data_IF_385137817177
#
_entry.id   IF_385137817177
#
_cell.length_a   1.000
_cell.length_b   1.000
_cell.length_c   1.000
_cell.angle_alpha   90.00
_cell.angle_beta   90.00
_cell.angle_gamma   90.00
#
_symmetry.space_group_name_H-M   'P 1'
#
loop_
_entity.id
_entity.type
_entity.pdbx_description
1 polymer ?
#
# COMPACT_ATOMS: atom_id res chain seq x y z
N UNK A 1 -4.77 -16.60 -3.23
CA UNK A 1 -6.54 -15.95 -2.45
C UNK A 1 -7.24 -16.61 -3.73
N UNK A 2 -8.56 -16.48 -2.78
CA UNK A 2 -9.79 -16.74 -3.43
C UNK A 2 -9.88 -15.58 -4.36
N UNK A 3 -10.97 -15.94 -5.70
CA UNK A 3 -11.23 -14.80 -6.41
C UNK A 3 -11.67 -14.04 -5.98
N UNK A 4 -12.83 -14.35 -5.05
CA UNK A 4 -13.48 -12.93 -4.09
C UNK A 4 -12.78 -12.05 -3.38
N UNK A 5 -11.71 -12.67 -3.07
CA UNK A 5 -10.60 -11.87 -2.43
C UNK A 5 -9.57 -10.61 -3.65
N UNK A 6 -8.96 -11.78 -4.69
CA UNK A 6 -8.32 -10.70 -5.46
C UNK A 6 -9.03 -9.65 -6.11
N UNK A 7 -10.56 -9.97 -6.69
CA UNK A 7 -11.64 -9.16 -6.99
C UNK A 7 -11.48 -7.99 -5.99
N UNK A 8 -11.97 -7.85 -5.16
CA UNK A 8 -11.98 -6.99 -3.68
C UNK A 8 -10.24 -5.87 -3.75
N UNK A 9 -9.48 -6.93 -3.49
CA UNK A 9 -8.08 -6.23 -3.91
C UNK A 9 -8.00 -5.06 -5.38
N UNK A 10 -8.32 -6.22 -6.94
CA UNK A 10 -8.27 -5.30 -7.69
C UNK A 10 -9.19 -4.18 -8.07
N UNK A 11 -9.83 -4.00 -7.54
CA UNK A 11 -11.70 -2.99 -7.21
C UNK A 11 -10.86 -1.63 -5.99
N UNK A 12 -10.26 -1.88 -5.02
CA UNK A 12 -9.46 -1.11 -4.40
C UNK A 12 -7.81 -0.75 -4.74
N UNK A 13 -7.67 -1.34 -5.96
CA UNK A 13 -6.30 -0.88 -6.60
C UNK A 13 -5.56 0.44 -6.51
N UNK A 14 -6.27 1.38 -6.74
CA UNK A 14 -6.31 2.79 -6.29
C UNK A 14 -5.98 3.25 -5.25
N UNK A 15 -6.33 2.57 -4.26
CA UNK A 15 -5.56 3.20 -2.80
C UNK A 15 -3.93 2.61 -2.44
N UNK A 16 -3.38 2.13 -3.35
CA UNK A 16 -2.20 1.76 -3.86
C UNK A 16 -1.38 3.36 -3.65
N UNK A 17 -2.27 4.12 -4.44
CA UNK A 17 -2.08 5.51 -4.93
C UNK A 17 -2.47 6.43 -4.26
N UNK A 18 -3.66 6.18 -3.13
CA UNK A 18 -4.40 7.04 -2.26
C UNK A 18 -4.16 6.27 -0.67
N UNK A 19 -3.58 6.29 -0.33
CA UNK A 19 -3.49 5.34 1.21
C UNK A 19 -4.56 6.55 2.04
N UNK A 20 -5.61 5.79 2.51
CA UNK A 20 -6.35 6.29 3.17
C UNK A 20 -7.18 5.70 4.44
N UNK A 21 -6.41 4.42 4.82
CA UNK A 21 -6.63 3.68 6.27
C UNK A 21 -5.57 4.26 7.34
N UNK A 22 -4.63 5.31 7.38
CA UNK A 22 -3.33 5.47 8.38
C UNK A 22 -4.57 5.86 9.70
N UNK A 23 -4.19 5.58 11.19
CA UNK A 23 -4.59 5.30 12.13
C UNK A 23 -5.71 4.13 12.41
N UNK A 24 -5.83 3.55 11.57
CA UNK A 24 -6.82 2.02 10.88
C UNK A 24 -5.76 0.66 11.38
N UNK A 25 -6.27 -0.26 11.93
CA UNK A 25 -5.50 -1.62 12.12
C UNK A 25 -6.13 -2.26 11.39
N UNK A 26 -5.07 -3.42 10.93
CA UNK A 26 -5.64 -4.87 10.23
C UNK A 26 -4.90 -5.70 10.76
N UNK A 27 -5.20 -7.21 10.93
CA UNK A 27 -5.13 -8.49 10.58
C UNK A 27 -5.08 -9.51 8.87
N UNK A 28 -4.25 -10.18 9.15
CA UNK A 28 -4.52 -11.13 7.83
C UNK A 28 -5.02 -12.26 8.04
N UNK A 29 -5.96 -12.63 7.92
CA UNK A 29 -6.44 -13.91 8.17
C UNK A 29 -6.46 -15.17 7.10
N UNK A 30 -6.18 -16.28 7.37
CA UNK A 30 -6.16 -17.47 5.86
C UNK A 30 -6.10 -18.72 6.76
N UNK A 31 -7.32 -19.57 6.15
CA UNK A 31 -6.80 -20.87 6.77
C UNK A 31 -6.52 -21.48 5.38
N UNK A 32 -5.74 -22.49 5.50
CA UNK A 32 -5.00 -23.52 4.24
C UNK A 32 -5.20 -25.03 5.28
N UNK A 33 -5.39 -26.10 4.05
CA UNK A 33 -5.16 -27.32 4.23
C UNK A 33 -3.49 -28.49 4.29
N UNK A 34 -3.00 -27.54 3.57
CA UNK A 34 -1.64 -28.05 3.34
C UNK A 34 -0.65 -27.26 4.05
N UNK A 35 -0.57 -25.65 2.87
CA UNK A 35 0.61 -25.22 2.73
C UNK A 35 0.13 -23.76 2.10
N UNK A 36 0.84 -22.54 2.78
CA UNK A 36 0.66 -21.53 1.66
C UNK A 36 0.31 -19.89 3.03
N UNK A 37 -0.65 -20.36 3.64
CA UNK A 37 -1.18 -18.96 4.67
C UNK A 37 -0.11 -18.27 5.02
N UNK A 38 0.87 -18.29 5.35
CA UNK A 38 2.23 -17.62 5.38
C UNK A 38 2.28 -16.21 4.57
N UNK A 39 2.61 -17.17 3.06
CA UNK A 39 2.75 -16.39 1.90
C UNK A 39 1.76 -15.50 1.61
N UNK A 40 0.66 -15.75 1.98
CA UNK A 40 -0.45 -14.99 1.63
C UNK A 40 -1.17 -13.87 2.85
N UNK A 41 -0.79 -14.37 4.03
CA UNK A 41 -0.82 -12.96 4.84
C UNK A 41 0.67 -12.17 5.13
N UNK A 42 1.37 -12.55 4.44
CA UNK A 42 2.42 -11.48 4.30
C UNK A 42 1.94 -10.58 2.56
N UNK A 43 1.42 -11.21 1.81
CA UNK A 43 0.94 -10.31 0.65
C UNK A 43 -0.18 -9.47 1.55
N UNK A 44 -0.92 -10.35 2.32
CA UNK A 44 -2.32 -9.34 3.21
C UNK A 44 -1.17 -7.77 3.79
N UNK A 45 -0.13 -8.57 4.26
CA UNK A 45 0.10 -7.01 5.62
C UNK A 45 0.97 -6.38 4.50
N UNK A 46 1.44 -6.33 2.95
CA UNK A 46 2.17 -5.29 1.96
C UNK A 46 0.95 -4.93 1.41
N UNK A 47 -0.44 -5.04 1.58
CA UNK A 47 -1.42 -4.31 0.79
C UNK A 47 -2.24 -3.57 1.60
N UNK A 48 -2.27 -4.22 3.02
CA UNK A 48 -2.83 -3.59 3.86
C UNK A 48 -1.98 -1.76 4.65
N UNK A 49 -0.80 -2.67 4.57
CA UNK A 49 0.71 -1.49 5.01
C UNK A 49 0.61 -0.28 3.92
N UNK A 50 0.57 -0.50 2.67
CA UNK A 50 0.58 0.14 0.96
C UNK A 50 -0.69 1.12 1.39
N UNK A 51 -1.89 0.68 1.41
CA UNK A 51 -3.34 1.13 2.01
C UNK A 51 -3.37 2.31 3.37
N UNK A 52 -2.39 2.23 3.85
CA UNK A 52 -2.22 2.84 5.24
C UNK A 52 -2.20 2.55 6.45
N UNK A 53 -2.79 0.82 6.85
CA UNK A 53 -2.93 0.25 8.20
C UNK A 53 -1.91 0.64 8.51
N UNK A 54 -2.27 -0.13 10.04
CA UNK A 54 -1.31 -0.77 11.11
C UNK A 54 -1.85 -2.22 11.04
N UNK A 55 -0.55 -2.99 10.15
CA UNK A 55 -0.99 -4.36 10.14
C UNK A 55 -0.55 -4.98 11.18
N UNK A 56 -1.25 -5.81 11.99
CA UNK A 56 -0.97 -6.21 13.71
C UNK A 56 -0.61 -7.53 13.79
N UNK A 57 -1.22 -8.46 13.19
CA UNK A 57 -1.21 -9.50 13.34
C UNK A 57 -1.39 -10.79 11.91
N UNK A 58 -0.81 -12.12 11.97
CA UNK A 58 -1.37 -13.29 10.98
C UNK A 58 -1.88 -14.27 11.60
N UNK A 59 -3.31 -14.45 11.36
CA UNK A 59 -4.05 -15.39 11.77
C UNK A 59 -3.73 -16.57 10.82
N UNK A 60 -3.25 -17.55 10.94
CA UNK A 60 -2.57 -18.95 9.71
C UNK A 60 -3.49 -19.79 10.84
N UNK A 61 -4.31 -20.30 9.97
CA UNK A 61 -5.37 -21.30 10.47
C UNK A 61 -4.86 -22.91 9.76
N UNK A 62 -4.51 -24.16 10.13
CA UNK A 62 -4.39 -25.23 9.19
C UNK A 62 -5.98 -25.89 9.78
N UNK A 63 -6.59 -26.04 8.55
CA UNK A 63 -7.86 -26.60 9.08
C UNK A 63 -7.87 -27.74 8.31
N UNK A 64 -6.88 -29.04 8.40
CA UNK A 64 -7.36 -30.90 8.15
C UNK A 64 -7.98 -31.50 9.20
N UNK A 65 -8.46 -32.57 8.68
CA UNK A 65 -8.96 -33.24 10.06
C UNK A 65 -8.47 -33.75 10.90
N UNK A 66 -7.36 -33.35 11.46
CA UNK A 66 -6.87 -34.16 12.45
C UNK A 66 -7.03 -33.82 14.06
N UNK A 67 -7.14 -34.88 15.10
CA UNK A 67 -7.25 -34.74 16.10
C UNK A 67 -6.61 -33.84 17.03
N UNK A 68 -7.10 -33.16 18.02
CA UNK A 68 -6.54 -31.88 18.53
C UNK A 68 -6.33 -30.99 17.95
N UNK A 69 -6.62 -30.46 16.53
CA UNK A 69 -6.20 -29.35 15.76
C UNK A 69 -7.11 -28.85 16.14
N UNK A 70 -8.23 -28.60 16.45
CA UNK A 70 -9.27 -27.37 16.59
C UNK A 70 -8.74 -26.95 18.36
N UNK A 71 -8.18 -27.37 19.61
CA UNK A 71 -7.27 -26.70 20.61
C UNK A 71 -6.56 -25.82 20.01
N UNK A 72 -5.78 -26.14 19.41
CA UNK A 72 -4.68 -25.23 18.76
C UNK A 72 -5.20 -24.39 17.82
N UNK A 73 -6.14 -24.44 17.06
CA UNK A 73 -7.11 -23.72 16.31
C UNK A 73 -7.78 -22.39 17.25
N UNK A 74 -8.22 -22.82 17.90
CA UNK A 74 -8.90 -21.81 19.32
C UNK A 74 -7.68 -20.84 20.23
N UNK A 75 -6.37 -22.00 20.51
CA UNK A 75 -5.43 -21.02 21.27
C UNK A 75 -4.84 -19.93 20.18
N UNK A 76 -4.63 -20.17 19.07
CA UNK A 76 -4.05 -19.22 17.83
C UNK A 76 -5.58 -18.03 17.52
N UNK A 77 -6.35 -18.35 17.77
CA UNK A 77 -7.82 -17.40 17.62
C UNK A 77 -7.58 -16.49 19.11
N UNK A 78 -7.57 -17.04 19.96
CA UNK A 78 -7.52 -16.34 21.46
C UNK A 78 -6.02 -15.64 21.41
N UNK A 79 -4.92 -15.83 21.14
CA UNK A 79 -4.17 -14.85 20.83
C UNK A 79 -3.48 -13.99 20.16
N UNK A 80 -4.30 -14.18 18.67
CA UNK A 80 -4.88 -13.06 17.71
C UNK A 80 -5.77 -12.24 18.44
N UNK A 81 -6.79 -12.61 18.92
CA UNK A 81 -7.93 -11.69 19.33
C UNK A 81 -7.14 -10.92 20.47
N UNK A 82 -6.53 -11.34 21.03
CA UNK A 82 -5.76 -10.48 22.53
C UNK A 82 -4.86 -9.44 21.98
N UNK A 83 -4.18 -9.68 20.65
CA UNK A 83 -3.17 -8.71 20.25
C UNK A 83 -4.19 -7.88 19.67
N UNK A 84 -5.27 -8.23 18.94
CA UNK A 84 -5.63 -7.19 17.87
C UNK A 84 -6.30 -5.96 19.03
N UNK A 85 -7.33 -6.70 20.28
CA UNK A 85 -7.93 -5.83 21.37
C UNK A 85 -6.79 -4.96 21.91
N UNK A 86 -5.70 -5.53 22.07
CA UNK A 86 -4.73 -4.56 22.31
C UNK A 86 -3.98 -3.28 21.61
N UNK A 87 -4.26 -3.57 20.18
CA UNK A 87 -3.86 -2.73 19.42
C UNK A 87 -4.96 -1.62 19.09
N UNK A 88 -6.05 -1.83 19.15
CA UNK A 88 -7.53 -0.97 18.96
C UNK A 88 -7.02 0.30 20.13
N UNK A 89 -6.37 -0.37 21.46
CA UNK A 89 -6.27 0.54 22.75
C UNK A 89 -4.83 0.99 22.24
N UNK A 90 -4.13 0.80 21.95
CA UNK A 90 -3.11 1.50 21.63
C UNK A 90 -2.58 2.60 20.77
N UNK A 91 -1.69 3.23 20.62
CA UNK A 91 -1.37 4.25 19.56
C UNK A 91 -1.72 4.06 18.06
N UNK A 92 -2.34 5.04 17.64
CA UNK A 92 -2.89 4.28 16.19
C UNK A 92 -1.91 4.49 15.18
N UNK A 93 -1.64 5.87 15.32
CA UNK A 93 -0.21 6.32 14.76
C UNK A 93 1.28 6.10 15.07
N UNK A 94 1.54 5.20 13.48
CA UNK A 94 2.74 4.53 13.81
C UNK A 94 4.27 5.59 13.41
N UNK A 95 5.54 5.47 14.17
CA UNK A 95 6.58 6.41 13.54
C UNK A 95 6.98 5.56 11.84
N UNK A 96 7.23 6.23 10.59
CA UNK A 96 7.24 5.53 9.69
C UNK A 96 8.40 4.96 9.51
N UNK A 97 8.38 3.97 8.41
CA UNK A 97 9.43 2.90 8.48
C UNK A 97 10.49 3.77 7.52
N UNK A 98 11.62 3.46 7.10
CA UNK A 98 12.94 4.88 6.02
C UNK A 98 12.04 4.55 4.78
N UNK A 99 11.62 3.25 3.84
CA UNK A 99 10.64 2.82 3.17
C UNK A 99 9.23 3.60 3.13
N UNK A 100 8.92 3.91 3.50
CA UNK A 100 7.72 4.71 3.67
C UNK A 100 7.62 5.45 3.37
N UNK A 101 8.70 6.62 4.23
CA UNK A 101 9.12 7.59 3.99
C UNK A 101 9.77 8.03 2.58
N UNK A 102 10.58 6.98 2.17
CA UNK A 102 11.52 7.15 0.71
C UNK A 102 10.14 6.79 -0.33
N UNK A 103 9.24 6.15 -0.21
CA UNK A 103 7.84 5.89 -0.95
C UNK A 103 7.04 7.32 -0.99
N UNK A 104 6.82 8.16 0.26
CA UNK A 104 5.98 9.74 -0.04
C UNK A 104 6.80 10.38 -0.56
N UNK A 105 7.89 10.40 -0.11
CA UNK A 105 9.04 11.74 -0.79
C UNK A 105 9.28 11.27 -2.60
N UNK A 106 9.28 9.82 -2.67
CA UNK A 106 9.60 9.63 -4.51
C UNK A 106 7.90 9.84 -5.10
N UNK A 107 6.84 9.58 -4.74
CA UNK A 107 5.56 9.48 -5.19
C UNK A 107 5.33 11.14 -4.76
N UNK A 108 5.72 12.42 -3.86
CA UNK A 108 5.27 13.69 -3.92
C UNK A 108 6.45 14.15 -5.12
N UNK A 109 7.19 13.87 -5.33
CA UNK A 109 8.48 14.38 -6.26
C UNK A 109 7.27 14.29 -7.94
N UNK A 110 6.75 12.85 -8.13
CA UNK A 110 6.29 12.51 -9.08
C UNK A 110 5.38 13.44 -9.69
N UNK A 111 4.06 13.76 -8.58
CA UNK A 111 3.01 14.79 -8.56
C UNK A 111 3.90 16.09 -8.84
N UNK A 112 4.34 16.32 -8.01
CA UNK A 112 5.13 17.87 -8.45
C UNK A 112 5.66 18.13 -9.91
N UNK A 113 6.53 17.27 -10.44
CA UNK A 113 6.92 16.73 -11.34
C UNK A 113 6.13 17.33 -12.53
N UNK A 114 4.96 16.12 -12.52
CA UNK A 114 4.27 15.95 -13.49
C UNK A 114 3.07 16.57 -13.62
N UNK A 115 2.52 17.21 -12.41
CA UNK A 115 1.95 18.62 -12.60
C UNK A 115 0.95 18.34 -13.39
N UNK A 116 0.29 17.09 -13.13
CA UNK A 116 -1.11 16.90 -14.16
C UNK A 116 -2.40 16.71 -13.54
N UNK A 117 -2.94 17.65 -13.95
CA UNK A 117 -4.62 18.33 -13.27
C UNK A 117 -5.49 17.33 -13.40
N UNK A 118 -5.20 16.33 -14.22
CA UNK A 118 -6.59 15.89 -15.13
C UNK A 118 -6.25 14.77 -14.36
N UNK A 119 -5.20 13.99 -13.32
CA UNK A 119 -5.24 12.62 -13.31
C UNK A 119 -5.82 12.90 -11.39
N UNK A 120 -6.96 11.81 -11.34
CA UNK A 120 -7.26 11.93 -9.79
C UNK A 120 -6.11 11.33 -8.71
N UNK A 121 -4.99 10.67 -8.87
CA UNK A 121 -4.38 10.41 -7.98
C UNK A 121 -3.62 12.01 -7.47
N UNK A 122 -3.33 12.91 -8.63
CA UNK A 122 -2.89 14.25 -8.20
C UNK A 122 -3.62 15.03 -7.17
N UNK A 123 -5.01 15.24 -8.47
CA UNK A 123 -6.15 15.65 -7.42
C UNK A 123 -6.40 15.60 -5.69
N UNK A 124 -5.93 14.21 -6.02
CA UNK A 124 -6.12 13.94 -4.61
C UNK A 124 -5.14 14.07 -3.47
N UNK A 125 -3.78 14.12 -3.67
CA UNK A 125 -3.03 14.04 -2.99
C UNK A 125 -2.69 15.52 -2.87
N UNK A 126 -3.10 16.37 -3.67
CA UNK A 126 -3.36 18.05 -3.34
C UNK A 126 -4.63 18.14 -2.58
N UNK A 127 -6.15 18.00 -2.86
CA UNK A 127 -7.15 17.79 -1.68
C UNK A 127 -6.20 17.29 -0.26
N UNK A 128 -5.48 16.26 -0.03
CA UNK A 128 -4.75 15.97 1.47
C UNK A 128 -3.75 16.86 1.93
N UNK A 129 -3.72 17.62 1.05
CA UNK A 129 -2.46 18.81 1.40
C UNK A 129 -1.12 18.22 1.64
N UNK A 130 -1.16 17.03 1.07
CA UNK A 130 0.45 16.14 0.60
C UNK A 130 1.31 16.43 -0.28
N UNK A 131 1.11 17.35 -1.01
CA UNK A 131 2.11 18.24 -1.91
C UNK A 131 2.56 19.91 -1.09
N UNK A 132 2.03 20.26 -0.17
CA UNK A 132 2.54 21.53 0.19
C UNK A 132 3.84 21.19 0.80
N UNK A 133 4.55 22.06 0.58
CA UNK A 133 6.41 22.06 0.92
C UNK A 133 7.22 21.79 2.02
N UNK A 134 6.28 21.91 3.25
CA UNK A 134 6.56 21.70 4.10
C UNK A 134 5.86 20.05 4.91
N UNK A 135 5.60 19.54 4.09
CA UNK A 135 4.47 18.14 4.31
C UNK A 135 5.73 17.02 4.23
N UNK A 136 6.22 16.45 5.42
CA UNK A 136 6.72 15.14 5.56
C UNK A 136 6.33 14.05 5.52
N UNK A 137 5.36 13.53 5.47
CA UNK A 137 4.40 12.00 5.32
C UNK A 137 2.98 12.80 5.79
N UNK A 138 2.64 11.45 4.85
CA UNK A 138 1.18 11.45 5.12
C UNK A 138 0.07 11.69 6.33
N UNK A 139 0.55 12.00 7.18
CA UNK A 139 -0.11 12.64 8.82
C UNK A 139 1.00 12.94 9.40
N UNK A 140 0.59 13.91 10.57
CA UNK A 140 1.29 14.73 11.50
C UNK A 140 2.46 14.00 12.51
N UNK A 141 3.60 13.52 11.44
CA UNK A 141 4.51 12.63 12.40
C UNK A 141 6.04 13.27 11.82
N UNK A 142 7.01 13.36 12.41
CA UNK A 142 8.17 13.85 11.98
C UNK A 142 8.46 12.73 12.00
N UNK A 143 9.45 11.85 10.61
CA UNK A 143 9.77 11.20 10.18
C UNK A 143 11.41 11.58 10.36
N UNK A 144 12.29 10.65 11.54
CA UNK A 144 13.93 11.51 12.23
C UNK A 144 14.83 11.62 11.02
N UNK A 145 15.36 12.81 11.16
CA UNK A 145 16.61 13.31 10.27
C UNK A 145 17.22 12.74 9.32
N UNK A 146 17.82 11.56 9.91
CA UNK A 146 18.42 10.77 8.81
C UNK A 146 17.42 9.90 8.07
N UNK A 147 16.48 9.62 8.12
CA UNK A 147 15.82 9.37 7.35
C UNK A 147 14.92 9.96 6.19
N UNK A 148 14.82 11.67 6.77
CA UNK A 148 14.59 12.34 5.82
C UNK A 148 15.22 13.01 4.72
N UNK A 149 16.93 12.92 5.47
CA UNK A 149 17.98 12.93 4.43
C UNK A 149 18.04 11.95 3.57
N UNK A 150 18.02 10.30 3.47
CA UNK A 150 18.21 9.45 2.64
C UNK A 150 17.37 9.59 1.70
N UNK A 151 16.37 10.13 1.88
CA UNK A 151 15.08 10.05 1.01
C UNK A 151 15.56 11.10 0.04
N UNK A 152 16.09 12.47 0.49
CA UNK A 152 16.41 13.99 -0.21
C UNK A 152 17.20 13.38 -1.19
N UNK A 153 18.11 12.47 -0.80
CA UNK A 153 19.53 12.64 -1.88
C UNK A 153 19.24 11.17 -2.82
N UNK A 154 18.34 10.36 -2.47
CA UNK A 154 17.47 9.62 -3.64
C UNK A 154 16.11 10.48 -4.50
N UNK A 155 16.00 11.40 -4.47
CA UNK A 155 14.98 12.12 -4.75
C UNK A 155 16.09 13.30 -5.84
N UNK A 156 17.06 14.00 -5.51
CA UNK A 156 18.57 14.24 -6.66
C UNK A 156 18.54 13.15 -7.10
N UNK A 157 18.85 12.31 -7.37
CA UNK A 157 19.15 10.92 -8.34
C UNK A 157 18.18 10.87 -9.27
N UNK A 158 16.75 11.02 -8.25
CA UNK A 158 15.49 10.19 -9.43
C UNK A 158 14.79 11.23 -10.37
N UNK A 159 14.91 12.50 -9.91
CA UNK A 159 14.70 13.87 -10.24
C UNK A 159 14.72 13.97 -11.64
N UNK A 160 15.82 13.64 -12.18
CA UNK A 160 16.16 13.98 -13.66
C UNK A 160 15.22 12.93 -14.34
N UNK A 161 15.48 11.55 -13.71
CA UNK A 161 14.81 10.68 -14.77
C UNK A 161 12.99 11.12 -14.47
N UNK A 162 12.52 11.79 -13.62
CA UNK A 162 11.03 11.55 -13.49
C UNK A 162 10.87 12.97 -14.82
N UNK A 163 11.89 13.89 -14.48
CA UNK A 163 11.53 15.10 -15.50
C UNK A 163 11.56 14.56 -16.97
N UNK A 164 12.71 13.27 -17.30
CA UNK A 164 12.78 12.74 -18.68
C UNK A 164 11.53 11.86 -19.37
N UNK A 165 11.20 11.02 -18.22
CA UNK A 165 10.29 10.45 -18.26
C UNK A 165 8.21 11.28 -18.55
N UNK A 166 8.82 12.42 -17.96
CA UNK A 166 7.21 13.21 -18.09
C UNK A 166 7.74 14.19 -19.12
N UNK A 167 8.50 14.45 -19.62
CA UNK A 167 9.04 14.85 -20.54
C UNK A 167 8.00 15.03 -22.02
N UNK A 168 7.35 15.75 -22.43
CA UNK A 168 6.00 15.28 -23.55
C UNK A 168 5.25 15.84 -23.40
N UNK A 169 4.28 16.25 -24.20
CA UNK A 169 2.48 15.97 -23.97
C UNK A 169 2.02 14.61 -23.38
N UNK A 170 1.24 14.82 -22.06
CA UNK A 170 0.82 14.25 -21.13
C UNK A 170 -0.32 13.47 -22.24
N UNK A 171 -1.17 14.31 -23.11
CA UNK A 171 -2.16 13.76 -24.23
C UNK A 171 -1.49 12.71 -24.81
N UNK A 172 -0.11 12.70 -25.62
CA UNK A 172 0.46 12.16 -26.70
C UNK A 172 1.03 10.73 -25.39
N UNK A 173 1.75 10.95 -24.15
CA UNK A 173 1.42 9.51 -23.55
C UNK A 173 0.41 8.51 -23.36
N UNK A 174 -1.25 9.52 -22.91
CA UNK A 174 -2.29 8.57 -22.46
C UNK A 174 -2.65 7.91 -24.33
N UNK A 175 -2.70 8.92 -24.76
CA UNK A 175 -2.65 8.64 -26.92
C UNK A 175 -2.37 7.33 -27.25
N UNK A 176 -1.31 7.39 -27.13
CA UNK A 176 -0.30 6.24 -26.80
C UNK A 176 -0.56 4.85 -26.13
N UNK A 177 -0.80 5.23 -24.76
CA UNK A 177 -1.40 4.12 -23.96
C UNK A 177 -2.68 3.31 -24.19
N UNK A 178 -3.50 4.17 -24.66
CA UNK A 178 -4.91 3.71 -24.80
C UNK A 178 -4.82 2.77 -26.58
N UNK A 179 -4.11 3.70 -27.80
CA UNK A 179 -3.72 2.68 -28.78
C UNK A 179 -3.56 1.55 -28.39
N UNK A 180 -2.09 1.32 -27.54
CA UNK A 180 -1.80 -0.33 -26.82
C UNK A 180 -3.12 -1.21 -25.88
N UNK A 181 -3.99 -0.27 -24.92
CA UNK A 181 -5.03 -1.06 -24.75
C UNK A 181 -5.41 -1.38 -25.62
N UNK A 182 -6.24 -0.54 -26.86
CA UNK A 182 -6.80 -0.89 -27.86
C UNK A 182 -6.87 -1.95 -29.13
N UNK A 183 -4.97 -2.11 -29.42
CA UNK A 183 -4.60 -3.34 -29.73
C UNK A 183 -4.00 -4.66 -28.89
N UNK A 184 -4.45 -4.58 -27.96
CA UNK A 184 -4.52 -5.82 -26.98
C UNK A 184 -5.85 -6.71 -27.08
N UNK A 185 -7.06 -5.89 -27.25
CA UNK A 185 -8.29 -6.03 -27.69
C UNK A 185 -8.43 -7.00 -28.68
N UNK A 186 -8.20 -6.29 -29.67
CA UNK A 186 -8.26 -6.74 -31.18
C UNK A 186 -7.11 -8.23 -31.52
N UNK A 187 -6.77 -8.43 -30.64
CA UNK A 187 -5.87 -9.79 -31.00
C UNK A 187 -6.84 -11.29 -29.98
N UNK A 188 -7.82 -11.22 -29.39
CA UNK A 188 -8.30 -11.93 -28.61
C UNK A 188 -9.71 -12.50 -29.01
N UNK A 189 -9.71 -12.48 -30.43
CA UNK A 189 -11.33 -12.84 -30.94
C UNK A 189 -10.45 -14.38 -32.19
#
# INVERSE_FOLDING_TARGET
>A
VPALMKNFFDRFSYIFHRPCFFGKIAIGVCNQGISGAKKITSYFNDVASSWGFKFVHRLELRTMPVEGAEKKMVKKIKKTGKKFIKALNEQRYQKPSLGSVIAFKVRKVQHNIGNDETNADYKYWLAQGWLDEDKQYYYDVRPGIIKSAIAGLLNLILKPKFKTMFAGNPKEVYDKYLKLESLNFENIT
#
